data_IF_594266421796
#
_entry.id   IF_594266421796
#
_cell.length_a   1.000
_cell.length_b   1.000
_cell.length_c   1.000
_cell.angle_alpha   90.00
_cell.angle_beta   90.00
_cell.angle_gamma   90.00
#
_symmetry.space_group_name_H-M   'P 1'
#
loop_
_entity.id
_entity.type
_entity.pdbx_description
1 polymer ?
#
# COMPACT_ATOMS: atom_id res chain seq x y z
N UNK A 1 -20.88 -41.87 17.66
CA UNK A 1 -19.77 -40.64 19.00
C UNK A 1 -18.50 -40.91 18.64
N UNK A 2 -17.75 -41.35 17.59
CA UNK A 2 -16.20 -41.02 17.00
C UNK A 2 -16.86 -39.47 16.11
N UNK A 3 -17.52 -39.79 15.24
CA UNK A 3 -17.87 -38.40 14.54
C UNK A 3 -17.63 -36.77 15.22
N UNK A 4 -18.33 -36.98 16.72
CA UNK A 4 -18.46 -35.94 17.56
C UNK A 4 -17.10 -35.28 18.11
N UNK A 5 -16.18 -36.46 18.42
CA UNK A 5 -15.13 -36.55 19.06
C UNK A 5 -14.34 -35.46 17.58
N UNK A 6 -13.91 -35.88 16.71
CA UNK A 6 -13.36 -35.54 15.65
C UNK A 6 -13.26 -33.89 15.65
N UNK A 7 -15.66 -33.63 15.67
CA UNK A 7 -15.54 -32.01 15.39
C UNK A 7 -15.37 -31.56 16.60
N UNK A 8 -15.40 -31.64 17.82
CA UNK A 8 -15.09 -31.00 19.03
C UNK A 8 -13.19 -30.71 18.40
N UNK A 9 -12.36 -31.87 18.41
CA UNK A 9 -11.09 -31.75 18.26
C UNK A 9 -10.57 -30.50 17.09
N UNK A 10 -11.25 -30.49 16.09
CA UNK A 10 -11.13 -29.70 14.98
C UNK A 10 -11.68 -28.13 15.25
N UNK A 11 -12.64 -28.22 15.96
CA UNK A 11 -13.14 -26.58 16.53
C UNK A 11 -12.41 -26.01 17.68
N UNK A 12 -11.56 -27.00 18.57
CA UNK A 12 -10.90 -26.70 19.53
C UNK A 12 -9.14 -26.28 18.53
N UNK A 13 -9.11 -26.57 17.36
CA UNK A 13 -7.67 -26.73 16.82
C UNK A 13 -7.96 -24.79 16.42
N UNK A 14 -9.22 -25.13 15.62
CA UNK A 14 -9.39 -23.93 14.49
C UNK A 14 -9.66 -22.52 15.43
N UNK A 15 -10.31 -22.76 17.05
CA UNK A 15 -10.42 -21.59 17.30
C UNK A 15 -8.96 -20.99 18.36
N UNK A 16 -7.64 -22.17 18.33
CA UNK A 16 -6.89 -22.16 19.33
C UNK A 16 -6.11 -20.75 19.02
N UNK A 17 -5.04 -20.30 20.20
CA UNK A 17 -4.12 -18.82 19.55
C UNK A 17 -3.16 -19.38 18.20
N UNK A 18 -2.99 -20.76 17.80
CA UNK A 18 -2.16 -21.09 16.81
C UNK A 18 -2.85 -21.72 15.73
N UNK A 19 -4.67 -21.37 15.98
CA UNK A 19 -5.47 -21.81 14.57
C UNK A 19 -5.05 -21.08 13.80
N UNK A 20 -5.98 -21.25 12.75
CA UNK A 20 -6.05 -21.15 11.41
C UNK A 20 -6.54 -19.70 11.05
N UNK A 21 -7.72 -19.20 12.35
CA UNK A 21 -8.87 -18.09 12.19
C UNK A 21 -7.44 -17.02 13.14
N UNK A 22 -6.97 -17.33 14.54
CA UNK A 22 -6.01 -16.73 15.23
C UNK A 22 -5.02 -16.18 13.95
N UNK A 23 -4.37 -16.85 13.23
CA UNK A 23 -3.02 -16.54 12.07
C UNK A 23 -3.97 -15.63 10.99
N UNK A 24 -4.94 -15.70 10.62
CA UNK A 24 -5.63 -14.84 9.66
C UNK A 24 -5.84 -13.46 10.04
N UNK A 25 -5.87 -13.33 11.48
CA UNK A 25 -6.23 -11.72 12.31
C UNK A 25 -5.23 -11.38 12.55
N UNK A 26 -3.78 -12.06 13.00
CA UNK A 26 -2.61 -12.22 13.46
C UNK A 26 -2.23 -11.13 11.82
N UNK A 27 -2.25 -11.81 10.40
CA UNK A 27 -1.33 -11.54 9.39
C UNK A 27 -2.42 -10.37 9.10
N UNK A 28 -3.64 -9.80 9.60
CA UNK A 28 -4.26 -8.71 8.99
C UNK A 28 -3.94 -7.85 10.02
N UNK A 29 -3.55 -8.09 11.11
CA UNK A 29 -3.13 -6.73 12.27
C UNK A 29 -1.47 -6.03 11.70
N UNK A 30 -0.69 -7.32 11.19
CA UNK A 30 0.47 -7.16 10.65
C UNK A 30 0.23 -6.27 9.09
N UNK A 31 -0.36 -6.62 8.77
CA UNK A 31 -0.61 -5.73 7.29
C UNK A 31 -1.25 -4.68 7.60
N UNK A 32 -1.78 -4.25 8.40
CA UNK A 32 -2.72 -2.83 9.23
C UNK A 32 -1.38 -1.68 9.63
N UNK A 33 -0.04 -2.57 10.25
CA UNK A 33 0.83 -2.26 11.02
C UNK A 33 0.50 -1.79 12.33
N UNK A 34 -0.54 -1.90 12.72
CA UNK A 34 -1.42 -2.36 14.21
C UNK A 34 -1.18 -2.79 15.39
N UNK A 35 -0.76 -2.56 16.36
CA UNK A 35 -0.39 -3.36 17.26
C UNK A 35 -1.75 -4.47 17.63
N UNK A 36 -1.95 -5.81 17.59
CA UNK A 36 -3.13 -6.67 17.62
C UNK A 36 -3.84 -6.13 19.37
N UNK A 37 -3.12 -6.01 20.59
CA UNK A 37 -3.99 -5.72 21.37
C UNK A 37 -4.94 -4.55 21.57
N UNK A 38 -3.72 -3.52 21.41
CA UNK A 38 -4.46 -2.07 20.73
C UNK A 38 -6.11 -1.65 19.89
N UNK A 39 -5.80 -2.89 18.66
CA UNK A 39 -6.93 -3.03 17.95
C UNK A 39 -8.09 -3.86 18.45
N UNK A 40 -8.12 -4.77 18.98
CA UNK A 40 -8.99 -5.39 20.20
C UNK A 40 -9.71 -4.76 20.55
N UNK A 41 -8.68 -4.17 21.66
CA UNK A 41 -9.24 -3.21 22.53
C UNK A 41 -10.75 -1.77 21.70
N UNK A 42 -10.11 -1.50 20.58
CA UNK A 42 -11.02 -0.49 20.30
C UNK A 42 -11.69 -1.10 19.64
N UNK A 43 -12.07 -2.30 18.73
CA UNK A 43 -12.98 -3.10 18.61
C UNK A 43 -13.78 -3.43 19.76
N UNK A 44 -13.89 -3.79 20.98
CA UNK A 44 -14.64 -4.25 21.74
C UNK A 44 -15.18 -2.48 22.30
N UNK A 45 -14.32 -1.91 22.60
CA UNK A 45 -15.09 -0.60 22.89
C UNK A 45 -16.10 -0.04 21.97
N UNK A 46 -15.61 0.30 21.09
CA UNK A 46 -16.73 0.63 19.92
C UNK A 46 -18.19 -0.29 19.35
N UNK A 47 -17.84 -1.42 19.22
CA UNK A 47 -18.62 -2.57 18.71
C UNK A 47 -19.29 -3.51 19.59
N UNK A 48 -19.09 -3.28 20.63
CA UNK A 48 -19.45 -4.27 21.96
C UNK A 48 -20.90 -3.84 22.75
N UNK A 49 -21.51 -2.39 22.73
CA UNK A 49 -21.62 -1.77 23.44
C UNK A 49 -22.92 -1.52 23.87
N UNK A 50 -24.05 -3.11 23.33
CA UNK A 50 -25.52 -3.42 23.29
C UNK A 50 -25.62 -4.82 23.42
N UNK A 51 -25.08 -5.63 22.37
CA UNK A 51 -24.83 -6.78 21.87
C UNK A 51 -24.78 -8.19 22.92
N UNK A 52 -24.07 -7.74 23.96
CA UNK A 52 -23.02 -9.29 24.93
C UNK A 52 -22.70 -8.76 26.50
N UNK A 53 -23.12 -8.11 27.04
CA UNK A 53 -22.95 -7.26 28.45
C UNK A 53 -21.85 -8.46 29.33
N UNK A 54 -22.74 -9.82 29.02
CA UNK A 54 -22.11 -10.96 29.77
C UNK A 54 -20.81 -11.40 29.69
N UNK A 55 -20.19 -11.09 29.14
CA UNK A 55 -18.70 -11.59 28.41
C UNK A 55 -17.61 -10.21 28.60
N UNK A 56 -18.01 -9.06 29.28
CA UNK A 56 -17.31 -7.89 29.71
C UNK A 56 -16.80 -7.60 31.16
N UNK A 57 -17.24 -8.20 31.95
CA UNK A 57 -17.00 -7.59 33.25
C UNK A 57 -15.13 -7.75 33.80
N UNK A 58 -14.72 -8.44 32.75
CA UNK A 58 -13.11 -7.91 32.90
C UNK A 58 -12.48 -6.75 31.86
N UNK A 59 -13.35 -6.60 31.06
CA UNK A 59 -12.71 -5.33 30.03
C UNK A 59 -13.12 -4.02 30.47
N UNK A 60 -14.05 -3.60 31.57
CA UNK A 60 -14.00 -2.05 32.31
C UNK A 60 -12.80 -2.15 32.85
N UNK A 61 -11.81 -2.11 32.35
CA UNK A 61 -10.51 -1.29 32.04
C UNK A 61 -11.00 0.65 31.32
N UNK A 62 -9.96 1.59 32.56
CA UNK A 62 -9.94 2.94 32.27
C UNK A 62 -9.46 3.00 30.39
N UNK A 63 -9.89 2.59 29.42
CA UNK A 63 -9.83 2.82 28.18
C UNK A 63 -9.99 4.06 27.98
N UNK A 64 -8.41 4.59 27.18
CA UNK A 64 -8.95 6.38 27.13
C UNK A 64 -9.42 6.50 25.67
N UNK A 65 -11.09 6.28 25.44
CA UNK A 65 -11.56 6.58 24.08
C UNK A 65 -10.98 6.96 23.53
N UNK A 66 -10.49 8.18 23.42
CA UNK A 66 -9.48 9.08 22.36
C UNK A 66 -8.55 8.17 21.72
N UNK A 67 -7.64 7.18 22.28
CA UNK A 67 -7.26 6.25 21.37
C UNK A 67 -7.78 5.32 20.44
N UNK A 68 -8.83 4.88 21.17
CA UNK A 68 -9.73 3.87 19.93
C UNK A 68 -10.07 4.62 18.88
N UNK A 69 -11.06 6.05 19.38
CA UNK A 69 -11.04 7.15 18.16
C UNK A 69 -10.32 6.65 16.98
N UNK A 70 -8.77 7.11 17.39
CA UNK A 70 -8.20 7.74 16.65
C UNK A 70 -7.08 6.09 15.48
N UNK A 71 -7.21 5.62 16.17
CA UNK A 71 -6.67 3.84 15.72
C UNK A 71 -7.82 3.93 14.36
N UNK A 72 -9.07 3.93 14.74
CA UNK A 72 -10.19 3.82 13.86
C UNK A 72 -10.09 4.50 12.77
N UNK A 73 -9.84 5.60 12.94
CA UNK A 73 -9.55 6.87 11.85
C UNK A 73 -8.23 6.50 11.29
N UNK A 74 -7.34 6.09 11.78
CA UNK A 74 -6.22 5.51 10.71
C UNK A 74 -6.68 4.24 10.10
N UNK A 75 -7.64 3.29 10.49
CA UNK A 75 -8.40 2.06 9.91
C UNK A 75 -8.92 2.44 8.77
N UNK A 76 -9.73 3.52 8.99
CA UNK A 76 -10.91 3.77 7.92
C UNK A 76 -9.92 4.79 7.18
N UNK A 77 -8.24 5.09 6.89
CA UNK A 77 -8.06 5.21 5.55
C UNK A 77 -7.54 4.31 4.69
N UNK A 78 -7.05 2.98 5.19
CA UNK A 78 -6.68 1.80 4.99
C UNK A 78 -8.23 0.77 4.22
N UNK A 79 -9.38 1.45 4.97
CA UNK A 79 -10.56 0.44 4.84
C UNK A 79 -11.50 1.25 4.86
N UNK A 80 -12.64 1.41 3.85
CA UNK A 80 -14.18 1.73 4.14
C UNK A 80 -14.54 1.31 5.38
N UNK A 81 -15.12 2.06 6.19
CA UNK A 81 -15.73 2.01 7.73
C UNK A 81 -16.29 0.74 7.75
N UNK A 82 -17.50 0.04 6.86
CA UNK A 82 -18.33 -0.81 6.36
C UNK A 82 -17.19 -2.24 6.52
N UNK A 83 -15.97 -2.49 5.92
CA UNK A 83 -15.19 -3.18 6.10
C UNK A 83 -14.72 -3.62 7.65
N UNK A 84 -14.15 -2.44 7.89
CA UNK A 84 -13.61 -2.49 9.69
C UNK A 84 -14.68 -2.83 10.63
N UNK A 85 -16.10 -2.58 10.43
CA UNK A 85 -16.61 -3.07 11.00
C UNK A 85 -16.78 -4.77 10.91
N UNK A 86 -17.03 -5.43 9.49
CA UNK A 86 -16.76 -6.74 9.15
C UNK A 86 -15.31 -7.11 10.53
N UNK A 87 -14.91 -6.67 10.36
CA UNK A 87 -13.09 -7.21 11.01
C UNK A 87 -13.51 -7.03 12.00
N UNK A 88 -14.03 -6.27 12.80
CA UNK A 88 -13.88 -5.75 13.73
C UNK A 88 -15.50 -7.02 14.48
N UNK A 89 -16.23 -7.06 13.81
CA UNK A 89 -17.10 -7.74 14.24
C UNK A 89 -16.70 -9.69 14.31
N UNK A 90 -16.37 -10.15 13.20
CA UNK A 90 -15.55 -11.20 13.19
C UNK A 90 -14.43 -11.42 13.96
N UNK A 91 -13.87 -10.63 14.58
CA UNK A 91 -12.90 -10.93 15.71
C UNK A 91 -14.09 -11.32 17.17
N UNK A 92 -14.20 -10.32 17.17
CA UNK A 92 -15.48 -10.11 18.55
C UNK A 92 -15.97 -11.75 18.47
N UNK A 93 -17.12 -12.23 17.36
CA UNK A 93 -17.47 -13.34 17.07
C UNK A 93 -16.18 -14.38 17.40
N UNK A 94 -15.18 -14.44 16.73
CA UNK A 94 -14.01 -15.36 17.26
C UNK A 94 -13.60 -15.83 18.33
N UNK A 95 -13.49 -14.57 18.99
CA UNK A 95 -13.07 -14.95 20.81
C UNK A 95 -13.98 -15.02 21.58
N UNK A 96 -15.44 -14.49 21.36
CA UNK A 96 -16.24 -15.41 22.17
C UNK A 96 -16.53 -16.57 22.04
N UNK A 97 -16.63 -17.34 20.93
CA UNK A 97 -16.39 -18.69 20.06
C UNK A 97 -15.44 -19.20 20.99
N UNK A 98 -14.28 -18.73 20.99
CA UNK A 98 -12.56 -19.15 21.52
C UNK A 98 -13.19 -19.67 22.83
N UNK A 99 -13.20 -18.48 23.83
CA UNK A 99 -13.58 -18.54 24.73
C UNK A 99 -14.91 -19.82 25.39
N UNK A 100 -16.00 -19.53 24.68
CA UNK A 100 -17.07 -20.70 24.67
C UNK A 100 -16.49 -22.04 24.92
N UNK A 101 -15.84 -22.47 23.93
CA UNK A 101 -15.67 -23.77 23.37
C UNK A 101 -13.91 -24.09 24.81
N UNK A 102 -13.22 -23.16 25.14
CA UNK A 102 -12.45 -23.63 26.29
C UNK A 102 -13.01 -23.74 27.44
N UNK A 103 -13.99 -22.63 27.82
CA UNK A 103 -14.71 -22.64 29.12
C UNK A 103 -15.57 -23.96 29.04
N UNK A 104 -16.35 -24.60 28.42
CA UNK A 104 -17.12 -25.79 28.11
C UNK A 104 -16.59 -26.88 28.17
N UNK A 105 -15.63 -27.42 28.61
CA UNK A 105 -14.42 -28.39 29.15
C UNK A 105 -15.75 -29.87 29.44
N UNK A 106 -17.00 -29.80 29.06
CA UNK A 106 -17.56 -30.87 29.90
C UNK A 106 -18.53 -31.65 28.93
N UNK A 107 -19.55 -30.87 27.97
CA UNK A 107 -19.75 -30.96 27.16
C UNK A 107 -20.59 -29.97 26.19
N UNK A 108 -20.01 -29.81 25.21
CA UNK A 108 -20.53 -28.83 23.90
C UNK A 108 -21.76 -29.63 23.86
N UNK A 109 -22.84 -28.93 23.45
CA UNK A 109 -23.88 -29.37 23.19
C UNK A 109 -24.00 -29.69 21.81
N UNK A 110 -24.68 -30.05 21.01
CA UNK A 110 -25.23 -29.92 19.57
C UNK A 110 -25.42 -28.69 18.84
N UNK A 111 -26.05 -27.64 19.49
CA UNK A 111 -26.30 -26.61 19.42
C UNK A 111 -24.95 -25.52 19.55
N UNK A 112 -23.97 -25.84 20.34
CA UNK A 112 -22.72 -25.27 20.23
C UNK A 112 -21.48 -24.89 18.74
N UNK A 113 -22.15 -26.79 19.04
CA UNK A 113 -21.15 -26.96 17.56
C UNK A 113 -21.71 -26.68 16.56
N UNK A 114 -22.99 -26.51 16.50
CA UNK A 114 -23.25 -25.81 14.99
C UNK A 114 -23.33 -24.44 14.73
N UNK A 115 -23.94 -23.56 16.03
CA UNK A 115 -22.72 -22.20 15.98
C UNK A 115 -21.41 -22.30 15.87
N UNK A 116 -20.68 -23.05 16.32
CA UNK A 116 -18.89 -22.71 16.14
C UNK A 116 -18.58 -22.88 14.89
N UNK A 117 -19.22 -23.93 14.31
CA UNK A 117 -19.41 -24.06 12.75
C UNK A 117 -19.77 -22.66 11.80
N UNK A 118 -20.84 -22.44 11.94
CA UNK A 118 -21.91 -21.31 11.29
C UNK A 118 -20.99 -19.72 11.48
N UNK A 119 -20.43 -20.05 12.74
CA UNK A 119 -19.50 -18.38 13.36
C UNK A 119 -17.82 -19.22 12.50
N UNK A 120 -17.49 -19.69 11.88
CA UNK A 120 -16.48 -20.06 11.43
C UNK A 120 -16.60 -20.20 9.58
N UNK A 121 -17.89 -19.86 9.25
CA UNK A 121 -18.38 -19.35 7.78
C UNK A 121 -18.53 -18.24 8.18
N UNK A 122 -18.97 -17.45 8.63
CA UNK A 122 -18.99 -15.83 8.77
C UNK A 122 -17.48 -15.27 8.78
N UNK A 123 -16.96 -15.72 9.93
CA UNK A 123 -15.48 -15.03 10.06
C UNK A 123 -14.81 -15.34 8.56
N UNK A 124 -14.76 -16.48 8.29
CA UNK A 124 -13.67 -16.71 6.86
C UNK A 124 -14.16 -15.55 6.09
N UNK A 125 -15.68 -15.96 5.78
CA UNK A 125 -16.64 -14.62 4.35
C UNK A 125 -15.85 -13.41 4.93
N UNK A 126 -16.41 -12.94 6.09
CA UNK A 126 -15.59 -11.33 6.34
C UNK A 126 -14.39 -11.10 6.15
N UNK A 127 -13.45 -12.34 6.73
CA UNK A 127 -11.91 -12.07 6.38
C UNK A 127 -11.87 -11.84 4.92
N UNK A 128 -12.37 -12.71 4.04
CA UNK A 128 -12.31 -12.92 2.80
C UNK A 128 -12.77 -11.27 1.87
N UNK A 129 -13.43 -10.84 2.11
CA UNK A 129 -14.08 -9.38 1.81
C UNK A 129 -13.13 -8.50 2.07
N UNK A 130 -12.48 -8.70 3.65
CA UNK A 130 -11.47 -7.64 4.35
C UNK A 130 -10.55 -8.11 3.16
N UNK A 131 -9.76 -9.03 3.19
CA UNK A 131 -8.61 -8.78 2.50
C UNK A 131 -9.01 -8.69 0.95
N UNK A 132 -9.61 -9.29 0.52
CA UNK A 132 -10.21 -8.57 -1.09
C UNK A 132 -9.88 -7.13 -0.85
N UNK A 133 -10.32 -6.37 -0.20
CA UNK A 133 -10.68 -4.63 -0.20
C UNK A 133 -9.37 -4.20 -0.10
N UNK A 134 -8.67 -4.67 0.69
CA UNK A 134 -7.13 -4.36 0.99
C UNK A 134 -6.15 -4.58 -0.27
N UNK A 135 -6.21 -6.06 -0.58
CA UNK A 135 -5.54 -6.54 -2.00
C UNK A 135 -6.15 -4.76 -2.95
N UNK A 136 -7.29 -4.83 -3.12
CA UNK A 136 -7.68 -4.07 -4.53
C UNK A 136 -7.00 -2.74 -4.65
N UNK A 137 -6.57 -2.14 -3.28
CA UNK A 137 -6.33 -0.97 -2.85
C UNK A 137 -4.77 -0.96 -3.20
N UNK A 138 -3.96 -1.54 -2.39
CA UNK A 138 -2.42 -2.23 -2.87
C UNK A 138 -2.26 -2.30 -4.33
N UNK A 139 -3.09 -3.06 -5.24
CA UNK A 139 -3.36 -3.16 -6.66
C UNK A 139 -3.38 -1.66 -7.30
N UNK A 140 -4.28 -0.94 -6.94
CA UNK A 140 -4.24 0.40 -7.51
C UNK A 140 -3.27 1.10 -7.04
N UNK A 141 -2.80 1.31 -6.29
CA UNK A 141 -1.14 1.92 -5.85
C UNK A 141 -0.18 1.88 -6.85
N UNK A 142 -0.08 -0.14 -6.47
CA UNK A 142 1.19 -0.28 -7.69
C UNK A 142 1.11 0.07 -9.11
N UNK A 143 -0.28 0.04 -9.50
CA UNK A 143 -0.62 0.58 -10.92
C UNK A 143 -0.49 2.02 -11.13
N UNK A 144 -0.29 2.88 -10.45
CA UNK A 144 -0.12 3.81 -10.21
C UNK A 144 1.58 4.62 -10.07
N UNK A 145 2.07 3.86 -9.08
CA UNK A 145 3.60 4.05 -9.11
C UNK A 145 3.92 3.62 -10.07
N UNK A 146 3.82 2.07 -10.90
CA UNK A 146 3.93 1.43 -12.45
C UNK A 146 4.04 2.85 -13.48
N UNK A 147 2.55 3.19 -13.18
CA UNK A 147 2.56 4.49 -14.17
C UNK A 147 3.60 5.79 -14.32
N UNK A 148 3.91 6.25 -12.89
CA UNK A 148 4.82 7.21 -12.73
C UNK A 148 6.68 6.94 -13.20
N UNK A 149 6.44 5.31 -13.00
CA UNK A 149 7.86 4.63 -13.37
C UNK A 149 8.04 4.92 -14.99
N UNK A 150 7.08 4.47 -15.73
CA UNK A 150 7.15 4.37 -16.86
C UNK A 150 6.71 5.65 -17.71
N UNK A 151 6.82 6.71 -16.82
CA UNK A 151 6.76 8.30 -17.64
C UNK A 151 8.20 8.55 -17.16
N UNK A 152 8.82 8.82 -16.40
CA UNK A 152 10.20 8.87 -15.93
C UNK A 152 11.20 8.37 -16.70
N UNK A 153 10.59 7.13 -16.95
CA UNK A 153 11.47 6.19 -18.54
C UNK A 153 11.45 6.72 -19.80
N UNK A 154 10.22 7.31 -20.07
CA UNK A 154 10.14 8.08 -21.42
C UNK A 154 10.82 9.24 -21.30
N UNK A 155 10.87 9.80 -20.43
CA UNK A 155 11.38 11.45 -20.10
C UNK A 155 12.62 11.20 -20.16
N UNK A 156 12.94 9.98 -19.32
CA UNK A 156 14.84 9.71 -19.33
C UNK A 156 15.30 9.26 -20.71
N UNK A 157 14.71 8.19 -21.68
CA UNK A 157 14.59 8.49 -22.67
C UNK A 157 14.88 9.46 -23.78
N UNK A 158 13.71 10.04 -23.95
CA UNK A 158 13.81 11.74 -24.58
C UNK A 158 14.67 12.24 -24.27
N UNK A 159 15.41 12.50 -23.18
CA UNK A 159 16.40 13.44 -22.48
C UNK A 159 17.59 12.84 -23.27
N UNK A 160 18.23 11.40 -23.19
CA UNK A 160 18.79 10.99 -23.59
C UNK A 160 19.21 11.46 -25.12
N UNK A 161 18.19 11.31 -25.82
CA UNK A 161 18.20 11.44 -27.27
C UNK A 161 18.46 12.74 -27.69
N UNK A 162 17.95 14.02 -26.51
CA UNK A 162 18.13 15.23 -27.16
C UNK A 162 19.71 15.83 -26.90
N UNK A 163 20.27 14.71 -25.51
CA UNK A 163 21.56 15.10 -25.38
C UNK A 163 22.77 14.57 -26.48
N UNK A 164 22.46 13.40 -27.01
CA UNK A 164 22.77 12.78 -27.91
C UNK A 164 23.07 13.92 -29.02
N UNK A 165 22.03 14.20 -30.02
CA UNK A 165 21.89 15.00 -30.78
C UNK A 165 22.72 16.52 -30.15
N UNK A 166 22.22 16.67 -29.50
CA UNK A 166 23.12 18.34 -28.99
C UNK A 166 24.58 18.25 -28.96
N UNK A 167 25.57 17.03 -28.66
CA UNK A 167 26.76 16.82 -28.52
C UNK A 167 27.14 16.46 -29.96
N UNK A 168 26.51 15.83 -30.93
CA UNK A 168 26.72 15.79 -32.25
C UNK A 168 26.95 16.55 -33.27
N UNK A 169 25.86 17.71 -32.59
CA UNK A 169 25.88 19.41 -33.27
C UNK A 169 27.00 20.19 -33.09
N UNK A 170 27.42 20.02 -31.77
CA UNK A 170 28.35 20.70 -31.10
C UNK A 170 29.79 20.15 -31.57
N UNK A 171 30.16 18.38 -31.61
CA UNK A 171 31.11 17.85 -32.54
C UNK A 171 31.45 18.82 -33.92
N UNK A 172 30.64 18.19 -34.29
CA UNK A 172 30.26 18.82 -35.92
C UNK A 172 30.14 21.01 -36.13
N UNK A 173 29.42 21.60 -35.28
CA UNK A 173 30.18 22.80 -34.95
C UNK A 173 31.62 23.09 -34.97
N UNK A 174 32.18 22.30 -33.78
CA UNK A 174 33.69 22.59 -33.77
C UNK A 174 34.63 22.06 -35.19
N UNK A 175 34.09 20.67 -36.07
CA UNK A 175 35.09 20.09 -37.02
C UNK A 175 34.73 21.48 -38.05
N UNK A 176 33.63 21.64 -38.95
CA UNK A 176 32.81 22.35 -39.64
C UNK A 176 33.35 23.72 -40.16
N UNK A 177 33.62 24.34 -40.98
CA UNK A 177 33.48 25.87 -40.98
C UNK A 177 32.43 26.39 -40.97
N UNK A 178 31.24 26.33 -40.51
CA UNK A 178 29.95 27.03 -40.18
C UNK A 178 30.13 28.93 -40.31
N UNK A 179 29.50 29.59 -40.83
CA UNK A 179 29.61 31.12 -40.90
C UNK A 179 28.95 31.69 -39.94
N UNK A 180 28.03 31.17 -38.98
CA UNK A 180 26.81 31.25 -38.30
C UNK A 180 25.79 30.03 -37.67
N UNK A 181 25.97 30.21 -35.86
CA UNK A 181 24.93 29.85 -35.67
C UNK A 181 23.42 29.20 -36.22
N UNK A 182 23.23 30.12 -37.07
CA UNK A 182 22.08 29.98 -37.92
C UNK A 182 22.11 29.56 -38.77
N UNK A 183 23.07 29.10 -39.55
CA UNK A 183 23.54 28.03 -40.36
C UNK A 183 23.68 26.98 -40.30
N UNK A 184 24.69 26.90 -39.58
CA UNK A 184 24.18 25.25 -38.29
C UNK A 184 23.30 24.80 -38.18
N UNK A 185 22.36 25.75 -37.36
CA UNK A 185 21.25 25.18 -37.11
C UNK A 185 20.14 25.08 -37.85
N UNK A 186 19.91 25.87 -39.26
CA UNK A 186 18.94 25.07 -40.33
C UNK A 186 19.35 23.49 -40.83
N UNK A 187 20.91 23.44 -41.12
CA UNK A 187 21.30 22.21 -41.57
C UNK A 187 20.94 21.39 -40.60
N UNK A 188 21.38 21.18 -39.06
CA UNK A 188 20.52 20.34 -37.93
C UNK A 188 19.30 19.67 -37.70
N UNK A 189 18.43 21.11 -38.19
CA UNK A 189 17.14 21.53 -37.49
C UNK A 189 16.44 20.31 -38.49
N UNK A 190 16.93 20.48 -39.60
CA UNK A 190 16.48 19.39 -41.01
C UNK A 190 16.73 17.69 -40.78
N UNK A 191 17.85 17.40 -40.27
CA UNK A 191 18.41 15.99 -40.08
C UNK A 191 18.16 15.86 -38.99
N UNK A 192 17.59 16.66 -37.91
CA UNK A 192 16.84 16.28 -36.42
C UNK A 192 15.90 16.47 -36.29
N UNK A 193 14.78 16.75 -36.95
CA UNK A 193 13.38 17.46 -37.12
C UNK A 193 13.41 18.16 -35.49
N UNK A 194 14.20 19.10 -35.46
CA UNK A 194 14.15 20.25 -34.30
C UNK A 194 13.65 21.80 -34.76
N UNK A 195 13.31 22.30 -33.91
CA UNK A 195 13.76 24.11 -34.39
C UNK A 195 14.66 24.69 -34.27
N UNK A 196 14.88 25.34 -35.03
CA UNK A 196 16.67 26.22 -35.51
C UNK A 196 16.80 26.65 -34.30
N UNK A 197 15.51 27.50 -33.64
CA UNK A 197 15.79 28.42 -32.02
C UNK A 197 16.56 27.57 -31.09
N UNK A 198 16.16 25.93 -31.02
CA UNK A 198 16.56 25.17 -30.12
C UNK A 198 18.15 25.01 -30.41
N UNK A 199 18.09 24.99 -31.19
CA UNK A 199 20.08 24.46 -31.76
C UNK A 199 20.31 25.58 -31.74
N UNK A 200 20.25 26.69 -32.19
CA UNK A 200 21.49 28.02 -31.69
C UNK A 200 20.77 28.15 -30.57
N UNK A 201 19.97 28.01 -29.51
CA UNK A 201 20.39 28.41 -28.02
C UNK A 201 21.51 27.33 -27.60
N UNK A 202 21.48 26.09 -27.86
CA UNK A 202 22.43 25.34 -27.68
C UNK A 202 23.93 25.55 -27.37
N UNK A 203 23.82 25.94 -28.88
CA UNK A 203 25.48 26.52 -28.87
C UNK A 203 26.04 28.07 -28.50
N UNK A 204 24.69 29.03 -28.82
CA UNK A 204 25.06 30.36 -27.74
C UNK A 204 24.86 29.53 -26.42
N UNK A 205 24.18 29.06 -25.83
CA UNK A 205 24.57 28.65 -24.35
C UNK A 205 25.90 27.87 -24.35
N UNK A 206 26.43 26.75 -25.13
CA UNK A 206 28.19 26.20 -25.01
C UNK A 206 29.01 27.23 -25.04
N UNK A 207 28.60 28.34 -26.25
CA UNK A 207 30.10 29.57 -26.55
C UNK A 207 30.04 30.54 -26.45
N UNK A 208 28.64 31.28 -25.33
CA UNK A 208 28.79 31.81 -24.26
C UNK A 208 29.64 32.61 -23.66
N UNK A 209 30.52 31.73 -23.02
CA UNK A 209 31.63 31.90 -22.01
C UNK A 209 33.22 32.36 -22.42
N UNK A 210 33.10 32.17 -23.74
CA UNK A 210 34.76 32.02 -24.33
C UNK A 210 35.28 33.64 -24.83
N UNK A 211 34.26 34.79 -24.49
CA UNK A 211 34.79 35.40 -24.82
C UNK A 211 35.15 37.04 -23.67
N UNK A 212 35.63 36.33 -22.71
CA UNK A 212 36.03 37.24 -21.52
C UNK A 212 37.58 36.30 -20.87
N UNK A 213 38.02 36.17 -21.81
CA UNK A 213 40.02 35.87 -21.05
C UNK A 213 40.90 35.72 -22.13
N UNK A 214 41.01 36.68 -22.98
CA UNK A 214 42.34 37.02 -24.18
C UNK A 214 42.67 38.56 -24.55
N UNK A 215 43.40 38.95 -23.33
CA UNK A 215 44.21 39.98 -23.76
C UNK A 215 45.08 39.58 -25.03
N UNK A 216 45.68 40.33 -25.77
CA UNK A 216 46.12 40.55 -26.62
C UNK A 216 47.57 40.95 -26.19
N UNK A 217 48.91 40.16 -26.85
CA UNK A 217 49.96 41.06 -26.40
C UNK A 217 50.22 42.01 -26.99
N UNK A 218 50.54 43.56 -26.87
CA UNK A 218 50.40 44.56 -27.50
C UNK A 218 51.88 44.18 -27.94
N UNK A 219 52.84 44.61 -29.24
CA UNK A 219 54.02 44.85 -29.40
C UNK A 219 54.43 45.93 -28.81
#
# INVERSE_FOLDING_TARGET
>A
MANVSFIINYLKNTYSEYGSISQQFDHIFEFLQVDKNEAIDAFYEIYSTESHPALYPSYEKDACHFSSVKLIQRLTSIAPPNNIDRLAISYIIYDITKEKIQHLNKKLTNDDINLALKNIEVINFDLGVFMQCINAQMLSTYRNDLKKSIQALGGLTRSKKYQTIKNTIIKDWKASSYHSYAECARKHAVIHGLSTKTIEKWLSDEFKKTQHGAKMPMC
#
